data_IF_890493474986
#
_entry.id   IF_890493474986
#
_cell.length_a   1.000
_cell.length_b   1.000
_cell.length_c   1.000
_cell.angle_alpha   90.00
_cell.angle_beta   90.00
_cell.angle_gamma   90.00
#
_symmetry.space_group_name_H-M   'P 1'
#
loop_
_entity.id
_entity.type
_entity.pdbx_description
1 polymer ?
#
# COMPACT_ATOMS: atom_id res chain seq x y z
N UNK A 1 -1.96 15.47 -19.04
CA UNK A 1 -2.58 15.36 -17.61
C UNK A 1 -2.05 13.61 -17.64
N UNK A 2 -1.64 12.91 -16.37
CA UNK A 2 -0.72 11.91 -16.66
C UNK A 2 -1.37 11.58 -14.76
N UNK A 3 -2.27 10.31 -15.36
CA UNK A 3 -2.56 9.24 -13.96
C UNK A 3 -1.57 8.19 -13.82
N UNK A 4 -1.30 7.55 -12.70
CA UNK A 4 -0.15 6.94 -12.51
C UNK A 4 -0.93 5.80 -11.30
N UNK A 5 -0.97 4.42 -11.49
CA UNK A 5 -1.52 3.44 -10.41
C UNK A 5 -0.14 2.34 -9.81
N UNK A 6 -0.49 2.91 -8.53
CA UNK A 6 0.81 2.24 -7.98
C UNK A 6 0.30 1.18 -6.47
N UNK A 7 0.81 0.15 -6.70
CA UNK A 7 -0.02 -0.75 -5.95
C UNK A 7 1.15 -0.28 -4.27
N UNK A 8 0.13 -0.96 -3.22
CA UNK A 8 0.88 -1.30 -2.04
C UNK A 8 1.97 -1.72 -1.79
N UNK A 9 2.85 -1.90 -1.45
CA UNK A 9 4.28 -2.48 -0.76
C UNK A 9 3.73 -3.49 -0.43
N UNK A 10 4.64 -4.83 -0.16
CA UNK A 10 4.33 -6.18 0.41
C UNK A 10 3.79 -6.18 1.62
N UNK A 11 3.01 -6.56 2.12
CA UNK A 11 2.13 -6.76 3.10
C UNK A 11 2.95 -7.50 4.12
N UNK A 12 2.54 -7.51 5.29
CA UNK A 12 3.04 -7.99 6.52
C UNK A 12 2.38 -8.95 7.11
N UNK A 13 1.51 -9.05 6.71
CA UNK A 13 0.43 -9.97 6.48
C UNK A 13 0.73 -11.40 5.89
N UNK A 14 1.83 -12.16 6.34
CA UNK A 14 2.44 -13.30 5.91
C UNK A 14 2.06 -14.62 6.34
N UNK A 15 0.83 -14.84 6.51
CA UNK A 15 -0.15 -16.12 6.93
C UNK A 15 -0.23 -16.61 5.03
N UNK A 16 0.74 -17.48 4.73
CA UNK A 16 0.69 -18.23 3.33
C UNK A 16 0.13 -19.64 3.38
N UNK A 17 -0.77 -19.46 4.53
CA UNK A 17 -1.17 -21.01 4.86
C UNK A 17 -3.09 -21.23 3.91
N UNK A 18 -3.34 -22.15 3.17
CA UNK A 18 -4.63 -22.55 2.97
C UNK A 18 -5.56 -22.31 4.14
N UNK A 19 -6.64 -21.57 3.76
CA UNK A 19 -7.13 -20.78 4.37
C UNK A 19 -9.06 -21.64 4.11
N UNK A 20 -9.78 -22.05 4.64
CA UNK A 20 -11.01 -22.53 4.56
C UNK A 20 -12.15 -21.44 4.10
N UNK A 21 -13.53 -21.34 3.65
CA UNK A 21 -13.96 -20.29 3.23
C UNK A 21 -14.45 -19.67 4.55
N UNK A 22 -14.35 -20.61 5.44
CA UNK A 22 -15.08 -19.70 6.50
C UNK A 22 -13.96 -18.70 7.62
N UNK A 23 -12.87 -19.09 7.26
CA UNK A 23 -11.67 -18.43 7.77
C UNK A 23 -11.17 -16.87 6.59
N UNK A 24 -11.49 -17.10 5.69
CA UNK A 24 -11.53 -15.81 4.37
C UNK A 24 -11.62 -15.05 5.37
N UNK A 25 -13.11 -14.81 5.98
CA UNK A 25 -13.13 -13.15 6.62
C UNK A 25 -12.26 -12.66 7.87
N UNK A 26 -11.69 -13.41 8.47
CA UNK A 26 -10.86 -13.15 9.48
C UNK A 26 -9.39 -12.53 8.59
N UNK A 27 -9.30 -13.68 7.54
CA UNK A 27 -7.82 -13.14 6.91
C UNK A 27 -8.24 -12.12 6.22
N UNK A 28 -8.98 -11.77 5.79
CA UNK A 28 -9.41 -9.84 5.04
C UNK A 28 -9.33 -9.13 5.98
N UNK A 29 -9.77 -9.39 7.21
CA UNK A 29 -9.39 -8.46 8.25
C UNK A 29 -8.02 -8.25 9.13
N UNK A 30 -7.17 -9.36 9.13
CA UNK A 30 -5.91 -9.04 9.38
C UNK A 30 -5.22 -8.65 8.17
N UNK A 31 -5.23 -8.27 6.92
CA UNK A 31 -4.65 -8.29 5.66
C UNK A 31 -5.29 -6.76 5.72
N UNK A 32 -6.71 -6.12 6.14
CA UNK A 32 -6.78 -4.58 5.87
C UNK A 32 -6.04 -3.72 7.22
N UNK A 33 -6.14 -4.75 8.60
CA UNK A 33 -4.91 -4.03 9.41
C UNK A 33 -3.48 -4.64 9.33
N UNK A 34 -3.21 -4.79 8.30
CA UNK A 34 -1.76 -5.50 8.42
C UNK A 34 -0.94 -3.97 7.48
N UNK A 35 0.49 -3.64 7.79
CA UNK A 35 1.22 -2.67 7.23
C UNK A 35 1.99 -3.47 6.28
N UNK A 36 3.01 -2.34 6.11
CA UNK A 36 4.05 -3.32 4.94
C UNK A 36 5.20 -3.01 5.33
N UNK A 37 5.94 -4.20 4.57
CA UNK A 37 7.44 -4.06 4.73
C UNK A 37 8.52 -2.75 4.34
N UNK A 38 9.30 -2.03 4.41
CA UNK A 38 9.78 -1.42 4.83
C UNK A 38 10.84 -1.91 3.52
N UNK A 39 11.64 -1.48 2.76
CA UNK A 39 12.61 -2.35 1.51
C UNK A 39 14.06 -1.46 1.03
N UNK A 40 14.60 -1.71 1.15
CA UNK A 40 15.63 -1.39 1.00
C UNK A 40 15.91 -0.18 -0.42
N UNK A 41 14.49 -0.31 -1.61
CA UNK A 41 14.85 -0.05 -2.50
C UNK A 41 13.54 0.08 -3.45
N UNK A 42 13.03 1.13 -3.32
CA UNK A 42 11.84 1.49 -4.40
C UNK A 42 12.16 1.71 -5.82
N UNK A 43 11.15 1.05 -6.96
CA UNK A 43 11.76 1.47 -8.48
C UNK A 43 11.80 3.07 -9.17
N UNK A 44 12.82 3.30 -9.37
CA UNK A 44 13.15 4.85 -9.47
C UNK A 44 11.96 5.58 -9.88
N UNK A 45 11.26 4.98 -10.91
CA UNK A 45 10.50 5.36 -11.78
C UNK A 45 9.10 5.59 -10.56
N UNK A 46 8.81 5.00 -10.08
CA UNK A 46 7.60 4.83 -8.95
C UNK A 46 7.71 6.25 -7.91
N UNK A 47 9.01 6.64 -7.38
CA UNK A 47 9.48 7.97 -6.58
C UNK A 47 9.59 9.00 -7.49
N UNK A 48 9.73 8.84 -9.13
CA UNK A 48 9.67 10.08 -9.81
C UNK A 48 8.06 10.44 -10.02
N UNK A 49 7.30 9.30 -10.11
CA UNK A 49 5.69 9.51 -10.29
C UNK A 49 5.10 9.99 -8.90
N UNK A 50 5.73 10.04 -8.17
CA UNK A 50 5.08 10.62 -7.06
C UNK A 50 5.74 11.65 -6.24
N UNK A 51 7.30 11.99 -6.58
CA UNK A 51 7.55 13.62 -6.62
C UNK A 51 7.10 13.97 -7.64
N UNK A 52 6.54 14.16 -8.81
CA UNK A 52 5.66 15.08 -9.78
C UNK A 52 4.43 15.12 -9.90
N UNK A 53 3.59 14.19 -8.91
CA UNK A 53 2.06 14.32 -8.57
C UNK A 53 1.76 15.22 -8.00
N UNK A 54 0.90 15.90 -8.49
CA UNK A 54 0.19 17.24 -7.61
C UNK A 54 -0.84 16.76 -6.50
N UNK A 55 -1.22 15.87 -6.32
CA UNK A 55 -1.83 15.03 -5.82
C UNK A 55 -1.80 13.37 -5.85
N UNK A 56 -1.92 13.06 -4.87
CA UNK A 56 -2.01 11.53 -4.45
C UNK A 56 -3.01 10.90 -3.58
N UNK A 57 -3.75 9.68 -3.90
CA UNK A 57 -5.02 9.38 -3.75
C UNK A 57 -4.30 7.90 -2.99
N UNK A 58 -4.95 7.85 -1.65
CA UNK A 58 -4.83 5.98 -1.13
C UNK A 58 -6.27 5.97 -0.73
N UNK A 59 -6.47 4.71 -0.65
CA UNK A 59 -7.62 4.29 0.49
C UNK A 59 -7.15 4.40 1.65
N UNK A 60 -8.21 4.29 2.62
CA UNK A 60 -7.88 4.47 4.22
C UNK A 60 -7.03 3.32 5.00
N UNK A 61 -7.06 2.28 3.61
CA UNK A 61 -6.74 0.95 4.31
C UNK A 61 -5.11 1.12 4.93
N UNK A 62 -4.13 0.39 5.96
CA UNK A 62 -3.48 1.00 6.93
C UNK A 62 -2.30 0.49 5.70
N UNK A 63 -1.90 -0.30 5.16
CA UNK A 63 -1.22 -1.21 3.90
C UNK A 63 -0.63 0.13 2.38
N UNK A 64 -1.61 0.97 2.08
CA UNK A 64 -1.65 2.08 1.23
C UNK A 64 -1.36 3.20 1.47
N UNK A 65 -1.83 3.41 3.29
CA UNK A 65 -1.19 4.59 4.11
C UNK A 65 -0.05 4.58 4.42
N UNK A 66 0.64 3.57 4.38
CA UNK A 66 2.17 3.05 4.67
C UNK A 66 2.87 3.32 3.69
N UNK A 67 3.05 2.48 2.23
CA UNK A 67 3.15 2.38 1.24
C UNK A 67 3.50 3.59 0.67
N UNK A 68 2.51 4.82 1.01
CA UNK A 68 2.50 6.23 0.13
C UNK A 68 3.44 7.11 1.06
N UNK A 69 3.28 6.60 2.46
CA UNK A 69 4.78 7.62 3.64
C UNK A 69 5.92 7.31 3.04
N UNK A 70 6.24 5.81 2.96
CA UNK A 70 7.48 5.15 2.62
C UNK A 70 8.10 5.29 1.82
N UNK A 71 7.30 6.06 0.56
CA UNK A 71 7.27 6.78 -0.55
C UNK A 71 7.90 8.47 -0.08
N UNK A 72 8.08 8.54 0.59
CA UNK A 72 8.27 10.09 1.78
C UNK A 72 6.79 11.07 0.53
N UNK A 73 6.02 10.54 0.31
CA UNK A 73 5.03 11.49 0.24
C UNK A 73 4.61 12.49 0.99
N UNK A 74 4.86 13.77 0.85
CA UNK A 74 4.20 14.69 2.16
C UNK A 74 2.62 15.44 2.05
N UNK A 75 1.99 14.84 1.01
CA UNK A 75 0.33 15.06 0.88
C UNK A 75 -0.45 14.14 0.73
N UNK A 76 -1.67 13.67 1.09
CA UNK A 76 -2.36 12.71 0.66
C UNK A 76 -3.85 13.16 1.33
N UNK A 77 -4.81 12.49 0.17
CA UNK A 77 -6.02 12.50 0.51
C UNK A 77 -6.97 11.52 0.73
N UNK A 78 -7.60 10.86 1.48
CA UNK A 78 -8.04 9.62 2.19
C UNK A 78 -9.53 9.34 1.30
N UNK A 79 -9.58 8.61 0.44
CA UNK A 79 -10.93 8.58 -0.03
C UNK A 79 -11.65 6.73 0.69
#
# INVERSE_FOLDING_TARGET
MEISLIRHGITTCTDHKSITYKEFTDWVRQYDDSGVFEEDNYPVETGRKIDKAAFILTSDLKRSIESAKLLNCVQFVYV
#
